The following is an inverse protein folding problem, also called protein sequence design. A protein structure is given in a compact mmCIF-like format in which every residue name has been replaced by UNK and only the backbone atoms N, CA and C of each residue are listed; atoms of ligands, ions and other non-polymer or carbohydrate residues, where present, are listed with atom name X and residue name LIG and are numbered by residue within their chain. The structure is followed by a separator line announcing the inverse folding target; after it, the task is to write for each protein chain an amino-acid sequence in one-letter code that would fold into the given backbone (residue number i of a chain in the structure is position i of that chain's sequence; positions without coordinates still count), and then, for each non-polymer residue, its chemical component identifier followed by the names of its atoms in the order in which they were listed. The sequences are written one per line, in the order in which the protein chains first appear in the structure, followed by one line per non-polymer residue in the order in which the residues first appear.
data_IF_848949883926
#
_entry.id   IF_848949883926
#
_cell.length_a   1.000
_cell.length_b   1.000
_cell.length_c   1.000
_cell.angle_alpha   90.00
_cell.angle_beta   90.00
_cell.angle_gamma   90.00
#
_symmetry.space_group_name_H-M   'P 1'
#
loop_
_entity.id
_entity.type
_entity.pdbx_description
1 polymer ?
#
# COMPACT_ATOMS: atom_id res chain seq x y z
N UNK A 1 8.20 25.57 -4.21
CA UNK A 1 8.10 24.78 -4.99
C UNK A 1 8.20 24.96 -6.74
N UNK A 2 8.95 23.89 -7.27
CA UNK A 2 9.42 23.70 -8.53
C UNK A 2 8.04 23.78 -9.39
N UNK A 3 7.65 23.88 -10.76
CA UNK A 3 6.52 23.99 -11.47
C UNK A 3 7.38 23.60 -13.09
N UNK A 4 7.44 22.43 -13.70
CA UNK A 4 8.09 22.81 -14.87
C UNK A 4 6.86 22.98 -15.95
N UNK A 5 7.18 23.86 -16.68
CA UNK A 5 6.18 24.42 -18.16
C UNK A 5 6.76 23.47 -19.04
N UNK A 6 5.81 22.83 -19.44
CA UNK A 6 5.57 22.48 -20.75
C UNK A 6 5.65 23.43 -22.27
N UNK A 7 6.50 24.09 -22.46
CA UNK A 7 6.89 25.09 -23.44
C UNK A 7 5.91 25.09 -24.30
N UNK A 8 5.99 23.92 -25.13
CA UNK A 8 5.38 23.74 -26.66
C UNK A 8 3.83 23.60 -26.30
N UNK A 9 3.31 22.78 -25.38
CA UNK A 9 1.92 22.44 -24.78
C UNK A 9 0.98 24.10 -25.06
N UNK A 10 2.05 24.82 -23.63
CA UNK A 10 1.92 26.36 -23.62
C UNK A 10 1.99 26.92 -24.56
N UNK A 11 2.66 27.18 -25.74
CA UNK A 11 2.91 27.60 -26.48
C UNK A 11 1.38 27.73 -27.78
N UNK A 12 1.12 26.81 -28.20
CA UNK A 12 0.19 25.96 -29.09
C UNK A 12 -1.38 26.33 -28.24
N UNK A 13 -1.70 26.84 -26.83
CA UNK A 13 -3.11 26.56 -26.38
C UNK A 13 -3.66 28.37 -26.93
N UNK A 14 -2.75 28.29 -27.51
CA UNK A 14 -3.63 30.27 -27.73
C UNK A 14 -2.97 30.54 -29.50
N UNK A 15 -3.55 29.87 -30.67
CA UNK A 15 -3.41 30.33 -31.41
C UNK A 15 -4.09 31.34 -32.63
N UNK A 16 -2.90 32.32 -33.03
CA UNK A 16 -3.69 33.75 -33.32
C UNK A 16 -4.32 32.78 -35.14
N UNK A 17 -4.54 33.97 -35.28
CA UNK A 17 -4.95 34.12 -37.10
C UNK A 17 -4.07 33.21 -37.95
N UNK A 18 -2.75 32.66 -37.70
CA UNK A 18 -1.91 32.21 -38.48
C UNK A 18 -1.37 30.81 -38.07
N UNK A 19 -1.76 30.31 -37.16
CA UNK A 19 -1.71 29.06 -36.37
C UNK A 19 -0.59 28.47 -35.46
N UNK A 20 0.30 29.86 -35.95
CA UNK A 20 1.47 29.56 -35.01
C UNK A 20 1.40 29.20 -33.16
N UNK A 21 2.47 29.31 -32.56
CA UNK A 21 2.72 28.59 -31.28
C UNK A 21 3.02 30.16 -31.17
N UNK A 22 2.82 30.49 -29.95
CA UNK A 22 3.24 32.56 -29.34
C UNK A 22 4.20 32.11 -28.18
N UNK A 23 5.29 32.69 -28.40
CA UNK A 23 6.68 32.97 -27.28
C UNK A 23 4.92 33.62 -26.07
N UNK A 24 4.52 34.33 -26.73
CA UNK A 24 3.62 35.59 -25.43
C UNK A 24 3.04 34.54 -24.29
N UNK A 25 2.53 33.44 -24.81
CA UNK A 25 2.01 32.38 -24.00
C UNK A 25 2.64 31.87 -22.93
N UNK A 26 3.94 31.36 -23.56
CA UNK A 26 4.92 30.80 -22.49
C UNK A 26 5.52 31.62 -20.97
N UNK A 27 6.14 33.14 -21.83
CA UNK A 27 5.93 34.49 -20.34
C UNK A 27 5.04 34.24 -19.64
N UNK A 28 3.78 35.07 -20.16
CA UNK A 28 2.58 35.05 -19.33
C UNK A 28 2.42 33.48 -18.16
N UNK A 29 2.32 32.40 -18.50
CA UNK A 29 2.78 31.07 -17.62
C UNK A 29 3.62 31.46 -16.77
N UNK A 30 5.21 32.12 -16.97
CA UNK A 30 5.82 32.09 -16.18
C UNK A 30 5.69 32.99 -15.42
N UNK A 31 5.40 34.65 -15.55
CA UNK A 31 4.80 35.28 -14.94
C UNK A 31 3.59 35.05 -13.83
N UNK A 32 2.59 34.17 -14.25
CA UNK A 32 1.64 34.07 -13.12
C UNK A 32 1.82 32.34 -12.85
N UNK A 33 2.99 31.61 -12.40
CA UNK A 33 3.25 30.72 -11.98
C UNK A 33 3.74 31.94 -10.27
N UNK A 34 5.00 32.73 -10.94
CA UNK A 34 5.89 33.36 -10.42
C UNK A 34 4.99 34.22 -9.14
N UNK A 35 3.54 35.19 -9.85
CA UNK A 35 2.79 35.50 -9.19
C UNK A 35 2.23 34.52 -7.88
N UNK A 36 1.88 33.57 -8.29
CA UNK A 36 1.97 32.36 -7.26
C UNK A 36 2.75 31.71 -6.53
N UNK A 37 3.82 32.36 -6.23
CA UNK A 37 5.05 31.56 -5.29
C UNK A 37 5.30 30.58 -5.73
N UNK A 38 5.69 30.52 -7.30
CA UNK A 38 6.47 29.18 -8.12
C UNK A 38 7.22 29.23 -8.60
N UNK A 39 8.34 28.62 -8.82
CA UNK A 39 9.62 28.62 -9.36
C UNK A 39 9.26 28.46 -10.79
N UNK A 40 9.38 28.57 -12.11
CA UNK A 40 8.95 28.32 -13.24
C UNK A 40 10.31 27.87 -14.27
N UNK A 41 10.24 26.32 -14.23
CA UNK A 41 11.71 25.80 -15.10
C UNK A 41 10.81 25.68 -16.26
N UNK A 42 11.18 26.39 -17.75
CA UNK A 42 10.47 26.45 -18.92
C UNK A 42 11.60 25.20 -19.57
N UNK A 43 10.55 24.13 -19.91
CA UNK A 43 11.30 22.92 -20.94
C UNK A 43 10.23 23.23 -22.43
N UNK A 44 11.51 23.19 -23.20
CA UNK A 44 10.78 23.33 -24.67
C UNK A 44 11.45 21.75 -25.65
N UNK A 45 10.88 21.80 -26.90
CA UNK A 45 10.67 20.33 -27.39
C UNK A 45 11.53 21.14 -28.36
N UNK A 46 12.50 20.15 -29.14
CA UNK A 46 13.61 20.26 -30.18
C UNK A 46 12.90 21.21 -31.29
N UNK A 47 11.46 20.57 -31.92
CA UNK A 47 10.94 21.21 -33.11
C UNK A 47 10.44 22.43 -32.55
N UNK A 48 9.86 23.09 -31.54
CA UNK A 48 9.50 24.11 -31.26
C UNK A 48 10.04 25.61 -31.78
N UNK A 49 11.27 25.53 -31.54
CA UNK A 49 11.86 26.72 -32.02
C UNK A 49 12.11 26.48 -33.33
N UNK A 50 11.61 25.98 -34.44
CA UNK A 50 11.27 26.48 -35.68
C UNK A 50 9.82 26.69 -36.24
N UNK A 51 9.19 26.38 -35.24
CA UNK A 51 7.23 26.57 -35.07
C UNK A 51 7.22 27.87 -35.12
N UNK A 52 7.42 28.54 -33.51
CA UNK A 52 7.23 29.77 -32.63
C UNK A 52 7.82 31.16 -33.75
N UNK A 53 6.33 31.97 -33.22
CA UNK A 53 6.17 33.11 -34.03
C UNK A 53 7.55 34.13 -33.97
N UNK A 54 8.01 34.47 -32.76
CA UNK A 54 8.79 35.16 -32.47
C UNK A 54 10.65 34.26 -32.45
N UNK A 55 11.29 33.75 -33.69
CA UNK A 55 11.93 32.83 -33.26
C UNK A 55 13.33 33.31 -32.65
N UNK A 56 13.88 34.79 -33.10
CA UNK A 56 14.97 35.23 -32.62
C UNK A 56 14.56 35.18 -31.03
N UNK A 57 13.80 35.80 -30.78
CA UNK A 57 13.54 36.15 -29.41
C UNK A 57 13.80 34.78 -28.60
N UNK A 58 12.92 34.30 -28.72
CA UNK A 58 13.28 32.48 -28.07
C UNK A 58 14.38 31.82 -28.38
N UNK A 59 15.07 32.23 -29.44
CA UNK A 59 16.87 31.56 -29.47
C UNK A 59 17.10 32.12 -28.32
N UNK A 60 17.01 33.72 -27.88
CA UNK A 60 17.79 34.34 -26.76
C UNK A 60 17.57 34.03 -25.57
N UNK A 61 16.71 33.45 -25.55
CA UNK A 61 16.01 32.88 -24.10
C UNK A 61 16.91 31.48 -24.00
N UNK A 62 16.91 30.91 -24.79
CA UNK A 62 17.57 29.43 -24.93
C UNK A 62 19.22 30.07 -24.69
N UNK A 63 19.49 30.49 -25.61
CA UNK A 63 21.17 31.24 -25.24
C UNK A 63 21.24 31.83 -23.84
N UNK A 64 20.92 32.46 -23.48
CA UNK A 64 20.66 32.69 -22.07
C UNK A 64 20.73 31.35 -20.42
N UNK A 65 19.96 30.67 -21.09
CA UNK A 65 19.38 29.54 -20.37
C UNK A 65 18.05 29.45 -19.26
N UNK A 66 17.51 30.46 -20.38
CA UNK A 66 16.05 30.96 -19.37
C UNK A 66 15.44 29.78 -19.90
N UNK A 67 15.50 29.58 -20.66
CA UNK A 67 14.39 28.41 -21.54
C UNK A 67 15.53 27.26 -21.55
N UNK A 68 15.35 26.04 -21.40
CA UNK A 68 15.70 24.70 -21.67
C UNK A 68 15.14 23.78 -22.48
N UNK A 69 16.16 23.68 -24.23
CA UNK A 69 15.39 22.83 -24.92
C UNK A 69 15.82 20.99 -24.25
N UNK A 70 14.89 20.58 -24.59
CA UNK A 70 14.99 18.66 -24.39
C UNK A 70 16.41 18.48 -25.20
N UNK A 71 16.96 17.26 -25.37
CA UNK A 71 18.34 17.13 -26.29
C UNK A 71 17.55 16.15 -27.12
N UNK A 72 18.77 16.89 -28.35
CA UNK A 72 17.95 15.89 -29.49
C UNK A 72 17.56 14.43 -29.74
N UNK A 73 16.34 13.63 -30.03
CA UNK A 73 16.04 12.05 -30.08
C UNK A 73 15.39 12.22 -29.02
N UNK A 74 15.16 12.95 -28.12
CA UNK A 74 14.15 12.90 -26.49
C UNK A 74 13.28 13.04 -26.85
N UNK A 75 11.71 12.13 -26.42
CA UNK A 75 10.74 12.35 -26.36
C UNK A 75 10.66 13.81 -25.57
N UNK A 76 9.83 14.85 -26.05
CA UNK A 76 9.79 15.51 -24.21
C UNK A 76 8.58 15.47 -23.64
N UNK A 77 7.33 14.40 -24.05
CA UNK A 77 6.97 14.33 -22.76
C UNK A 77 7.58 13.67 -21.58
N UNK A 78 8.29 12.65 -22.30
CA UNK A 78 9.04 11.43 -21.90
C UNK A 78 10.14 12.20 -20.35
N UNK A 79 10.73 13.22 -21.41
CA UNK A 79 12.02 14.27 -20.55
C UNK A 79 11.16 14.86 -19.44
N UNK A 80 9.86 15.55 -19.59
CA UNK A 80 9.03 16.21 -18.46
C UNK A 80 8.63 15.42 -17.44
N UNK A 81 8.44 14.23 -17.56
CA UNK A 81 7.91 13.53 -16.48
C UNK A 81 8.89 13.11 -15.84
N UNK A 82 10.25 12.80 -16.51
CA UNK A 82 10.90 12.42 -15.60
C UNK A 82 11.93 13.51 -14.78
N UNK A 83 11.82 14.25 -15.29
CA UNK A 83 12.65 15.24 -14.59
C UNK A 83 11.93 15.56 -13.49
N UNK A 84 10.12 15.66 -13.65
CA UNK A 84 9.76 16.45 -12.79
C UNK A 84 9.15 15.50 -11.12
N UNK A 85 9.38 13.83 -11.82
CA UNK A 85 9.79 13.14 -10.65
C UNK A 85 11.09 13.38 -10.30
N UNK A 86 12.35 13.09 -11.24
CA UNK A 86 13.40 13.22 -10.11
C UNK A 86 14.01 14.39 -9.17
N UNK A 87 13.31 15.99 -9.77
CA UNK A 87 13.15 17.25 -9.10
C UNK A 87 12.06 17.53 -8.54
N UNK A 88 10.97 16.62 -7.70
CA UNK A 88 9.94 16.60 -7.10
C UNK A 88 9.03 17.68 -7.53
N UNK A 89 8.91 18.13 -9.01
CA UNK A 89 8.41 19.30 -9.49
C UNK A 89 7.10 19.00 -9.88
N UNK A 90 6.13 20.01 -9.99
CA UNK A 90 4.62 19.99 -10.69
C UNK A 90 4.83 20.36 -12.17
N UNK A 91 3.67 19.85 -13.41
CA UNK A 91 4.17 20.35 -14.57
C UNK A 91 2.87 21.46 -14.82
N UNK A 92 3.07 22.48 -15.56
CA UNK A 92 2.03 22.91 -16.39
C UNK A 92 1.97 22.47 -17.21
N UNK A 93 0.87 22.16 -18.36
CA UNK A 93 0.38 21.39 -19.50
C UNK A 93 -0.90 21.27 -19.23
N UNK A 94 -1.37 21.03 -20.60
CA UNK A 94 -3.07 20.62 -20.32
C UNK A 94 -3.06 18.75 -21.24
N UNK A 95 -1.81 18.84 -21.62
CA UNK A 95 -1.86 17.00 -21.71
C UNK A 95 -2.14 16.26 -20.88
N UNK A 96 -2.63 15.12 -20.84
CA UNK A 96 -2.71 14.01 -19.47
C UNK A 96 -1.52 13.02 -20.00
N UNK A 97 -0.56 13.24 -20.41
CA UNK A 97 0.38 12.20 -21.16
C UNK A 97 0.17 10.74 -20.61
N UNK A 98 -1.17 10.21 -21.58
CA UNK A 98 -1.90 8.90 -21.00
C UNK A 98 -0.90 7.86 -22.00
N UNK A 99 -0.39 7.83 -22.53
CA UNK A 99 0.20 7.10 -23.57
C UNK A 99 1.75 6.48 -22.29
N UNK A 100 2.15 7.13 -20.83
CA UNK A 100 3.23 7.54 -20.18
C UNK A 100 2.84 6.74 -18.68
N UNK A 101 1.06 6.39 -18.59
CA UNK A 101 0.31 6.03 -17.16
C UNK A 101 0.94 4.64 -16.62
N UNK A 102 1.59 3.58 -17.65
CA UNK A 102 2.43 2.21 -17.23
C UNK A 102 3.73 3.01 -16.62
N UNK A 103 4.18 4.34 -17.01
CA UNK A 103 5.95 4.09 -16.32
C UNK A 103 5.76 5.41 -15.53
N UNK A 104 5.17 6.03 -15.21
CA UNK A 104 5.07 7.30 -14.57
C UNK A 104 3.63 7.35 -13.54
N UNK A 105 3.39 7.18 -12.29
CA UNK A 105 2.78 7.20 -11.27
C UNK A 105 1.70 8.45 -10.91
N UNK A 106 0.13 8.48 -10.95
CA UNK A 106 -0.27 9.66 -10.28
C UNK A 106 0.61 10.57 -11.22
N UNK A 107 0.84 10.59 -12.59
CA UNK A 107 1.10 12.30 -13.53
C UNK A 107 -0.15 13.05 -12.79
N UNK A 108 -1.21 12.65 -12.82
CA UNK A 108 -2.65 13.69 -12.99
C UNK A 108 -2.62 14.24 -11.49
N UNK A 109 -1.67 14.13 -10.51
CA UNK A 109 -1.37 14.58 -9.34
C UNK A 109 -0.28 15.96 -9.13
N UNK A 110 0.47 15.63 -10.36
CA UNK A 110 1.92 16.43 -10.44
C UNK A 110 1.20 17.49 -11.54
N UNK A 111 0.41 17.13 -13.04
CA UNK A 111 0.44 17.94 -13.82
C UNK A 111 -1.28 19.08 -12.74
N UNK A 112 -0.60 20.26 -13.28
CA UNK A 112 -1.20 21.65 -13.11
C UNK A 112 -2.14 22.30 -14.67
N UNK A 113 -3.38 21.70 -14.34
CA UNK A 113 -4.04 22.30 -15.70
C UNK A 113 -4.14 23.61 -15.88
N UNK A 114 -4.12 24.63 -16.99
CA UNK A 114 -4.20 25.46 -17.54
C UNK A 114 -5.50 26.08 -18.20
N UNK A 115 -5.81 27.51 -18.59
CA UNK A 115 -6.40 27.90 -19.11
C UNK A 115 -6.50 29.08 -19.93
N UNK A 116 -6.42 29.46 -20.87
CA UNK A 116 -6.89 31.44 -21.02
C UNK A 116 -8.04 31.84 -21.39
N UNK A 117 -8.44 32.93 -20.22
CA UNK A 117 -9.09 33.24 -20.56
C UNK A 117 -8.91 35.37 -20.62
N UNK A 118 -9.63 35.30 -22.09
CA UNK A 118 -9.08 36.89 -22.89
C UNK A 118 -7.61 36.73 -22.76
N UNK A 119 -6.74 37.59 -22.10
CA UNK A 119 -5.39 37.37 -22.92
C UNK A 119 -4.54 37.11 -21.61
N UNK A 120 -5.37 36.64 -20.30
CA UNK A 120 -4.82 36.03 -18.67
C UNK A 120 -4.53 34.23 -19.19
N UNK A 121 -3.63 33.98 -18.63
CA UNK A 121 -3.44 32.61 -18.15
C UNK A 121 -4.17 32.30 -16.67
N UNK A 122 -4.46 31.27 -16.31
CA UNK A 122 -5.54 30.95 -15.08
C UNK A 122 -4.82 30.00 -15.07
N UNK A 123 -4.26 29.49 -13.86
CA UNK A 123 -3.24 28.44 -13.29
C UNK A 123 -4.72 27.85 -12.82
N UNK A 124 -4.82 26.51 -12.80
CA UNK A 124 -5.79 25.45 -12.60
C UNK A 124 -5.31 24.66 -11.00
N UNK A 125 -5.87 23.48 -10.28
CA UNK A 125 -5.40 23.04 -9.18
C UNK A 125 -4.97 21.35 -10.03
N UNK A 126 -3.85 20.99 -9.77
CA UNK A 126 -3.88 19.32 -10.06
C UNK A 126 -5.06 18.24 -9.37
N UNK A 127 -4.49 17.46 -9.73
CA UNK A 127 -5.61 16.28 -9.29
C UNK A 127 -5.04 15.83 -7.99
N UNK A 128 -5.77 15.15 -7.10
CA UNK A 128 -5.53 14.72 -6.07
C UNK A 128 -4.84 12.94 -6.22
N UNK A 129 -3.56 13.04 -5.36
CA UNK A 129 -3.28 11.90 -5.49
C UNK A 129 -3.43 10.55 -5.55
N UNK A 130 -3.41 9.73 -6.21
CA UNK A 130 -4.07 8.63 -6.40
C UNK A 130 -3.49 7.38 -5.35
N UNK A 131 -4.39 6.80 -4.44
CA UNK A 131 -4.57 6.54 -3.03
C UNK A 131 -3.83 4.70 -4.04
N UNK A 132 -2.76 4.35 -3.46
CA UNK A 132 -2.34 3.34 -3.47
C UNK A 132 -3.06 1.95 -3.41
N UNK A 133 -3.91 1.22 -4.45
CA UNK A 133 -4.81 0.02 -4.25
C UNK A 133 -4.81 -0.90 -3.23
N UNK A 134 -3.56 -1.40 -2.80
CA UNK A 134 -2.85 -2.27 -2.07
C UNK A 134 -2.33 -1.53 -0.98
N UNK A 135 -1.86 -0.49 -0.44
CA UNK A 135 -1.16 -0.21 0.79
C UNK A 135 -1.19 -1.15 1.78
N UNK A 136 -2.13 -1.51 2.24
CA UNK A 136 -2.69 -2.40 3.52
C UNK A 136 -2.15 -3.51 2.96
N UNK A 137 -1.60 -4.46 2.30
CA UNK A 137 -1.30 -5.85 1.64
C UNK A 137 -0.01 -5.57 1.82
N UNK A 138 0.66 -4.54 1.40
CA UNK A 138 2.03 -3.75 1.40
C UNK A 138 2.52 -3.92 2.75
N UNK A 139 2.27 -3.50 3.07
CA UNK A 139 2.31 -3.22 4.64
C UNK A 139 2.34 -4.60 5.43
N UNK A 140 1.04 -4.83 5.40
CA UNK A 140 0.90 -5.97 5.94
C UNK A 140 2.52 -7.31 5.49
N UNK A 141 2.59 -7.47 4.50
CA UNK A 141 3.92 -8.47 3.74
C UNK A 141 4.93 -7.97 4.22
N UNK A 142 5.21 -6.75 4.28
CA UNK A 142 6.90 -6.02 5.11
C UNK A 142 6.19 -6.87 6.29
N UNK A 143 5.79 -6.41 7.01
CA UNK A 143 5.92 -6.88 8.26
C UNK A 143 6.06 -7.90 8.95
N UNK A 144 5.27 -8.77 8.06
CA UNK A 144 5.42 -10.36 8.00
C UNK A 144 6.80 -10.80 7.48
N UNK A 145 7.57 -10.29 6.62
CA UNK A 145 8.58 -10.18 6.01
C UNK A 145 10.24 -9.75 7.18
N UNK A 146 9.75 -8.95 8.19
CA UNK A 146 10.81 -9.07 9.26
C UNK A 146 10.48 -9.42 10.25
N UNK A 147 8.95 -10.39 10.78
CA UNK A 147 9.13 -11.23 11.41
C UNK A 147 9.60 -12.55 10.71
N UNK A 148 9.56 -13.02 10.10
CA UNK A 148 10.29 -14.25 9.41
C UNK A 148 12.00 -13.79 9.77
N UNK A 149 12.49 -12.78 8.83
CA UNK A 149 13.75 -12.32 9.10
C UNK A 149 14.22 -12.09 10.71
N UNK A 150 13.70 -12.39 11.57
CA UNK A 150 13.59 -12.53 13.44
C UNK A 150 13.48 -13.75 13.59
N UNK A 151 13.44 -14.78 12.62
CA UNK A 151 12.84 -15.98 13.04
C UNK A 151 11.52 -16.19 13.11
N UNK A 152 10.98 -16.03 12.93
CA UNK A 152 9.22 -16.00 13.52
C UNK A 152 8.39 -16.40 11.90
N UNK A 153 8.24 -17.65 11.87
CA UNK A 153 7.79 -18.27 10.39
C UNK A 153 5.89 -17.56 10.40
N UNK A 154 5.71 -17.56 9.54
CA UNK A 154 4.25 -16.99 9.37
C UNK A 154 3.62 -18.31 8.07
N UNK A 155 1.62 -18.33 8.02
CA UNK A 155 1.48 -18.73 7.47
C UNK A 155 1.03 -18.16 6.00
N UNK A 156 1.91 -18.09 4.89
CA UNK A 156 1.96 -17.55 3.65
C UNK A 156 0.69 -18.09 2.74
N UNK A 157 -0.22 -18.78 2.89
CA UNK A 157 -0.88 -19.27 2.04
C UNK A 157 -2.42 -18.00 1.49
N UNK A 158 -2.69 -16.95 0.91
CA UNK A 158 -3.18 -16.16 0.32
C UNK A 158 -4.80 -16.10 -0.56
N UNK A 159 -4.60 -17.44 -0.98
CA UNK A 159 -5.53 -17.81 -2.21
C UNK A 159 -6.95 -18.86 -0.86
N UNK A 160 -8.03 -17.84 -0.71
CA UNK A 160 -8.87 -18.20 -0.25
C UNK A 160 -9.64 -19.06 -1.09
N UNK A 161 -10.76 -19.99 -0.49
CA UNK A 161 -11.93 -20.84 -0.98
C UNK A 161 -13.44 -19.92 -0.81
N UNK A 162 -13.75 -20.52 -1.52
CA UNK A 162 -15.46 -19.67 -1.53
C UNK A 162 -16.14 -19.99 0.09
N UNK A 163 -16.75 -18.67 0.11
CA UNK A 163 -17.15 -18.75 1.89
C UNK A 163 -18.60 -19.61 2.10
N UNK A 164 -18.23 -20.55 2.96
CA UNK A 164 -19.65 -20.47 3.76
C UNK A 164 -19.29 -21.60 5.31
N UNK A 165 -20.32 -21.57 6.14
CA UNK A 165 -19.75 -22.03 7.66
C UNK A 165 -19.44 -23.84 7.01
N UNK A 166 -20.04 -24.45 5.83
CA UNK A 166 -19.72 -26.07 5.72
C UNK A 166 -18.35 -26.27 5.10
N UNK A 167 -17.99 -25.09 4.47
CA UNK A 167 -16.86 -25.02 3.56
C UNK A 167 -15.68 -25.49 4.53
N UNK A 168 -16.01 -24.08 5.10
CA UNK A 168 -14.74 -23.93 6.56
C UNK A 168 -14.72 -25.32 7.29
N UNK A 169 -15.87 -26.04 7.79
CA UNK A 169 -15.92 -26.59 9.01
C UNK A 169 -14.97 -28.35 7.80
N UNK A 170 -15.30 -28.21 7.01
CA UNK A 170 -14.95 -29.20 6.02
C UNK A 170 -13.24 -29.11 5.81
N UNK A 171 -12.62 -27.75 5.31
CA UNK A 171 -11.64 -27.72 5.13
C UNK A 171 -10.98 -27.61 6.02
N UNK A 172 -11.13 -27.73 7.52
CA UNK A 172 -10.82 -27.79 8.67
C UNK A 172 -10.15 -29.30 9.15
N UNK A 173 -11.44 -30.01 8.55
CA UNK A 173 -11.53 -31.45 8.89
C UNK A 173 -10.43 -31.79 7.97
N UNK A 174 -10.35 -31.62 6.74
CA UNK A 174 -9.09 -32.15 5.77
C UNK A 174 -7.83 -31.98 5.96
N UNK A 175 -7.83 -30.80 6.87
CA UNK A 175 -6.44 -30.41 7.04
C UNK A 175 -5.76 -31.26 8.47
N UNK A 176 -6.98 -31.23 9.77
CA UNK A 176 -6.62 -32.22 11.08
C UNK A 176 -6.22 -33.35 10.13
N UNK A 177 -6.82 -34.22 9.52
CA UNK A 177 -6.95 -35.45 9.10
C UNK A 177 -5.01 -35.61 8.84
N UNK A 178 -5.13 -34.81 7.75
CA UNK A 178 -3.97 -34.93 7.08
C UNK A 178 -2.77 -34.84 8.06
N UNK A 179 -2.53 -33.71 8.86
CA UNK A 179 -1.75 -34.01 9.89
C UNK A 179 -1.55 -34.83 10.77
N UNK A 180 -2.74 -35.69 11.17
CA UNK A 180 -2.87 -36.64 11.93
C UNK A 180 -2.28 -38.19 10.86
N UNK A 181 -2.39 -38.08 10.41
CA UNK A 181 -1.68 -39.21 9.03
C UNK A 181 -0.53 -38.82 8.63
N UNK A 182 -0.27 -37.88 8.39
CA UNK A 182 1.12 -38.01 7.90
C UNK A 182 2.65 -37.36 8.97
N UNK A 183 1.64 -36.68 9.68
CA UNK A 183 2.73 -36.42 10.63
C UNK A 183 3.18 -34.99 10.18
N UNK A 184 3.18 -34.02 11.30
CA UNK A 184 3.78 -32.50 10.79
C UNK A 184 4.87 -32.89 9.48
N UNK A 185 4.99 -32.07 8.13
CA UNK A 185 5.89 -31.62 7.97
C UNK A 185 7.05 -30.79 8.06
N UNK A 186 8.11 -30.94 8.46
CA UNK A 186 9.41 -30.74 9.17
C UNK A 186 9.21 -29.06 9.00
N UNK A 187 8.44 -28.01 9.10
CA UNK A 187 8.33 -26.57 9.03
C UNK A 187 8.73 -26.43 10.49
N UNK A 188 8.45 -27.00 11.63
CA UNK A 188 8.07 -26.26 13.04
C UNK A 188 9.63 -26.84 14.12
N UNK A 189 10.41 -27.73 13.34
CA UNK A 189 11.67 -27.75 14.60
C UNK A 189 12.26 -27.00 14.88
N UNK A 190 12.62 -25.78 14.09
CA UNK A 190 13.70 -24.63 14.15
C UNK A 190 13.71 -23.75 14.84
N UNK A 191 12.75 -23.81 15.75
CA UNK A 191 11.97 -22.60 16.37
C UNK A 191 11.68 -22.46 18.01
N UNK A 192 11.68 -23.55 18.30
CA UNK A 192 11.60 -24.53 20.01
C UNK A 192 11.92 -24.37 20.47
N UNK A 193 13.90 -24.47 20.61
CA UNK A 193 14.58 -24.16 21.49
C UNK A 193 14.50 -23.10 21.94
N UNK A 194 14.18 -22.80 23.33
CA UNK A 194 14.06 -22.20 24.48
C UNK A 194 13.33 -20.82 24.91
N UNK A 195 12.01 -21.14 25.40
CA UNK A 195 12.02 -20.31 26.80
C UNK A 195 10.67 -21.02 27.59
N UNK A 196 11.98 -20.81 29.08
CA UNK A 196 11.54 -21.56 30.53
C UNK A 196 10.21 -21.07 30.94
N UNK A 197 9.50 -20.42 30.14
CA UNK A 197 8.28 -19.97 30.82
C UNK A 197 6.91 -20.39 30.67
N UNK A 198 6.22 -21.60 30.57
CA UNK A 198 5.50 -22.37 30.10
C UNK A 198 4.81 -22.71 31.42
N UNK A 199 5.65 -23.40 31.90
CA UNK A 199 5.36 -24.61 33.02
C UNK A 199 4.90 -23.36 34.72
N UNK A 200 5.43 -21.69 34.33
CA UNK A 200 4.74 -21.08 35.84
C UNK A 200 3.56 -20.76 35.49
N UNK A 201 2.77 -20.96 33.89
CA UNK A 201 1.50 -20.34 34.05
C UNK A 201 0.16 -20.96 33.89
N UNK A 202 0.10 -22.44 33.37
CA UNK A 202 -0.29 -23.48 33.53
C UNK A 202 -0.93 -23.69 35.11
N UNK A 203 0.06 -22.82 35.73
CA UNK A 203 -0.97 -22.39 37.43
C UNK A 203 -2.11 -21.96 38.07
N UNK A 204 -1.67 -20.55 36.86
CA UNK A 204 -2.73 -19.17 37.46
C UNK A 204 -4.17 -19.08 36.70
N UNK A 205 -4.00 -20.03 35.47
CA UNK A 205 -5.88 -20.43 34.74
C UNK A 205 -6.16 -21.51 35.62
N UNK A 206 -6.97 -21.19 36.81
CA UNK A 206 -8.07 -21.97 37.19
C UNK A 206 -9.46 -22.32 36.69
N UNK A 207 -9.45 -23.44 36.30
CA UNK A 207 -11.14 -23.88 36.01
C UNK A 207 -11.36 -23.51 34.75
N UNK A 208 -11.37 -23.64 34.09
CA UNK A 208 -11.66 -24.15 32.45
C UNK A 208 -11.18 -25.00 32.15
N UNK A 209 -11.29 -26.32 31.71
CA UNK A 209 -10.78 -27.30 30.41
C UNK A 209 -9.79 -27.74 29.92
N UNK A 210 -8.76 -28.35 30.08
CA UNK A 210 -8.20 -28.49 28.76
C UNK A 210 -8.34 -28.17 27.52
N UNK A 211 -7.53 -27.37 26.98
CA UNK A 211 -8.22 -26.61 25.45
C UNK A 211 -7.82 -27.42 24.83
N UNK A 212 -9.06 -27.79 23.49
CA UNK A 212 -9.12 -28.18 22.34
C UNK A 212 -7.32 -28.35 21.84
N UNK A 213 -7.27 -29.81 20.95
CA UNK A 213 -6.19 -29.97 20.59
C UNK A 213 -5.40 -29.33 19.70
N UNK A 214 -6.34 -28.60 19.09
CA UNK A 214 -6.65 -27.69 17.97
C UNK A 214 -6.67 -26.41 17.93
N UNK A 215 -5.76 -25.17 17.84
CA UNK A 215 -6.83 -23.78 17.37
C UNK A 215 -6.63 -23.57 16.14
N UNK A 216 -7.77 -23.16 15.39
CA UNK A 216 -8.46 -23.17 14.08
C UNK A 216 -8.89 -21.46 14.00
N UNK A 217 -7.86 -21.06 13.50
CA UNK A 217 -7.54 -19.41 12.71
C UNK A 217 -8.56 -19.43 11.59
N UNK A 218 -9.76 -18.90 11.32
CA UNK A 218 -10.58 -18.85 10.28
C UNK A 218 -10.32 -17.37 9.51
N UNK A 219 -9.60 -17.39 8.68
CA UNK A 219 -9.25 -15.80 8.09
C UNK A 219 -9.93 -15.83 6.80
N UNK A 220 -10.52 -14.22 7.31
CA UNK A 220 -11.73 -13.72 6.70
C UNK A 220 -11.51 -12.55 5.89
N UNK A 221 -11.97 -12.15 4.75
CA UNK A 221 -12.02 -10.37 4.48
C UNK A 221 -13.13 -9.79 5.59
N UNK A 222 -12.23 -8.56 6.44
CA UNK A 222 -12.85 -7.52 7.34
C UNK A 222 -14.25 -7.52 6.85
N UNK A 223 -14.86 -7.21 5.68
CA UNK A 223 -16.30 -6.91 5.47
C UNK A 223 -16.96 -8.45 5.87
N UNK A 224 -16.43 -9.48 5.58
CA UNK A 224 -16.92 -10.63 6.08
C UNK A 224 -16.82 -11.14 7.80
N UNK A 225 -16.26 -10.70 8.26
CA UNK A 225 -16.17 -11.23 9.64
C UNK A 225 -17.28 -11.19 10.12
N UNK A 226 -18.52 -10.24 10.57
CA UNK A 226 -19.47 -10.80 11.47
C UNK A 226 -20.44 -11.56 11.15
N UNK A 227 -20.50 -11.83 9.26
CA UNK A 227 -21.07 -13.18 9.25
C UNK A 227 -20.67 -14.14 9.40
N UNK A 228 -19.18 -14.38 9.58
CA UNK A 228 -18.80 -15.76 9.79
C UNK A 228 -18.50 -16.36 11.09
N UNK A 229 -18.22 -15.06 12.00
CA UNK A 229 -17.64 -15.33 13.59
C UNK A 229 -19.84 -15.98 13.85
N UNK A 230 -20.43 -15.84 13.51
CA UNK A 230 -22.06 -17.04 13.72
C UNK A 230 -21.59 -17.98 13.50
N UNK A 231 -20.64 -18.85 12.32
CA UNK A 231 -20.37 -20.36 12.05
C UNK A 231 -19.28 -20.40 13.13
N UNK A 232 -18.69 -19.97 14.10
CA UNK A 232 -17.36 -20.28 14.99
C UNK A 232 -18.27 -21.53 15.91
N UNK A 233 -19.15 -21.69 15.90
CA UNK A 233 -19.35 -22.70 17.35
C UNK A 233 -20.05 -23.42 16.60
N UNK A 234 -20.81 -23.87 15.44
CA UNK A 234 -21.08 -25.00 14.78
C UNK A 234 -19.77 -25.57 13.64
N UNK A 235 -19.04 -24.55 13.36
CA UNK A 235 -17.35 -25.30 12.97
C UNK A 235 -17.07 -26.05 13.99
N UNK A 236 -16.40 -26.05 15.32
CA UNK A 236 -16.30 -26.36 16.32
C UNK A 236 -16.68 -27.57 16.57
N UNK A 237 -18.23 -27.84 16.87
CA UNK A 237 -19.00 -29.08 16.96
C UNK A 237 -18.43 -29.86 15.62
N UNK A 238 -19.10 -29.37 14.51
CA UNK A 238 -18.76 -30.06 13.47
C UNK A 238 -17.57 -31.09 13.52
N UNK A 239 -16.10 -30.20 13.62
CA UNK A 239 -14.82 -30.74 13.44
C UNK A 239 -14.95 -31.51 14.70
N UNK A 240 -14.94 -31.35 15.82
CA UNK A 240 -15.30 -32.10 16.94
C UNK A 240 -15.59 -33.74 17.03
N UNK A 241 -16.68 -33.90 16.28
CA UNK A 241 -17.84 -34.61 16.19
C UNK A 241 -17.52 -35.86 15.30
N UNK A 242 -17.00 -35.03 13.93
CA UNK A 242 -16.20 -36.01 12.83
C UNK A 242 -15.23 -36.41 12.65
N UNK A 243 -14.11 -35.72 13.92
CA UNK A 243 -12.54 -36.23 14.14
C UNK A 243 -12.56 -37.60 15.13
N UNK A 244 -13.74 -36.62 16.17
CA UNK A 244 -13.58 -38.07 17.34
C UNK A 244 -12.56 -37.36 18.17
N UNK A 245 -12.23 -35.95 18.24
CA UNK A 245 -11.51 -34.97 19.33
C UNK A 245 -11.68 -35.52 20.51
N UNK A 246 -10.81 -35.56 21.19
CA UNK A 246 -10.42 -35.43 23.06
C UNK A 246 -11.42 -34.19 23.37
N UNK A 247 -10.91 -33.46 22.81
CA UNK A 247 -11.43 -31.88 22.95
C UNK A 247 -11.84 -31.45 22.15
N UNK A 248 -13.09 -30.31 22.14
CA UNK A 248 -13.28 -29.38 21.22
C UNK A 248 -12.21 -28.30 20.64
N UNK A 249 -11.94 -28.04 19.02
CA UNK A 249 -11.32 -26.88 18.83
C UNK A 249 -11.30 -25.59 19.18
N UNK A 250 -10.46 -25.03 19.54
CA UNK A 250 -11.40 -23.39 20.06
C UNK A 250 -11.26 -22.82 18.09
N UNK A 251 -12.15 -22.21 18.07
CA UNK A 251 -12.08 -21.59 16.52
C UNK A 251 -12.36 -20.18 16.49
N UNK A 252 -10.86 -19.18 16.36
CA UNK A 252 -11.24 -17.97 16.57
C UNK A 252 -11.26 -17.18 14.91
N UNK A 253 -12.34 -16.69 15.02
CA UNK A 253 -12.63 -16.00 13.29
C UNK A 253 -11.49 -15.17 13.44
N UNK A 254 -10.63 -14.08 12.43
CA UNK A 254 -9.13 -13.23 12.01
C UNK A 254 -9.73 -12.51 10.99
N UNK A 255 -9.52 -11.08 11.01
CA UNK A 255 -9.51 -10.46 9.86
C UNK A 255 -8.60 -10.45 9.16
N UNK A 256 -8.00 -10.85 8.10
CA UNK A 256 -7.21 -11.05 7.24
C UNK A 256 -7.11 -10.03 5.38
N UNK A 257 -5.82 -8.84 5.38
CA UNK A 257 -6.76 -8.46 4.05
C UNK A 257 -5.90 -8.61 3.33
N UNK A 258 -5.24 -10.20 2.94
CA UNK A 258 -5.06 -10.75 1.59
C UNK A 258 -6.25 -11.13 1.12
N UNK A 259 -7.14 -11.67 2.39
CA UNK A 259 -8.32 -12.43 2.02
C UNK A 259 -9.44 -11.21 0.97
N UNK A 260 -9.87 -12.32 0.01
CA UNK A 260 -11.01 -11.58 -1.11
C UNK A 260 -12.22 -11.59 -0.24
N UNK A 261 -12.82 -10.80 -0.65
CA UNK A 261 -14.46 -10.57 -0.21
C UNK A 261 -15.26 -11.79 -0.45
N UNK A 262 -15.96 -12.82 0.42
CA UNK A 262 -16.78 -13.59 -0.08
C UNK A 262 -15.97 -15.15 0.21
N UNK A 263 -14.48 -15.34 0.24
CA UNK A 263 -13.47 -16.03 0.74
C UNK A 263 -12.83 -15.94 1.88
N UNK A 264 -12.35 -17.82 2.09
CA UNK A 264 -12.28 -17.53 3.61
C UNK A 264 -10.67 -18.43 3.39
N UNK A 265 -9.84 -18.75 4.67
CA UNK A 265 -8.77 -19.54 4.57
C UNK A 265 -8.71 -19.61 6.02
N UNK A 266 -8.06 -21.13 6.26
CA UNK A 266 -8.01 -21.57 7.58
C UNK A 266 -6.28 -21.55 8.04
N UNK A 267 -5.93 -20.96 9.10
CA UNK A 267 -4.64 -21.70 9.73
C UNK A 267 -4.56 -22.41 11.14
N UNK A 268 -4.48 -24.08 11.42
CA UNK A 268 -4.71 -24.67 12.14
C UNK A 268 -2.90 -24.54 12.51
N UNK A 269 -2.62 -24.87 14.07
CA UNK A 269 -1.91 -25.07 15.11
C UNK A 269 -2.63 -25.69 15.95
N UNK A 270 -1.18 -26.26 16.36
CA UNK A 270 -1.89 -27.22 18.11
C UNK A 270 -2.16 -26.45 19.15
N UNK A 271 -2.71 -26.26 20.21
CA UNK A 271 -2.52 -25.50 21.19
C UNK A 271 -1.89 -24.81 22.33
N UNK A 272 -0.17 -25.81 22.20
CA UNK A 272 0.44 -25.06 22.42
C UNK A 272 1.78 -24.88 21.57
N UNK A 273 1.51 -24.64 20.54
CA UNK A 273 2.31 -23.89 19.22
C UNK A 273 1.52 -22.78 19.12
N UNK A 274 0.75 -22.16 19.34
CA UNK A 274 0.09 -20.64 19.74
C UNK A 274 0.71 -19.87 20.83
N UNK A 275 0.95 -18.88 19.90
CA UNK A 275 1.67 -17.94 20.93
C UNK A 275 0.90 -16.96 21.82
N UNK A 276 0.87 -17.12 23.07
CA UNK A 276 0.14 -16.24 24.10
C UNK A 276 0.31 -14.64 23.29
N UNK A 277 1.48 -13.64 23.12
CA UNK A 277 1.60 -12.91 22.51
C UNK A 277 2.35 -12.63 21.48
N UNK A 278 1.84 -11.71 20.77
CA UNK A 278 3.03 -11.39 19.52
C UNK A 278 3.99 -11.08 19.55
N UNK A 279 5.55 -11.13 19.72
CA UNK A 279 7.03 -11.42 20.25
C UNK A 279 7.51 -9.42 19.88
N UNK A 280 6.53 -8.81 19.28
CA UNK A 280 7.13 -7.38 18.31
C UNK A 280 5.80 -6.90 18.23
N UNK A 281 5.96 -5.27 18.72
CA UNK A 281 4.69 -4.49 18.27
C UNK A 281 5.70 -3.74 16.78
N UNK A 282 4.28 -3.32 16.39
CA UNK A 282 4.69 -2.94 15.20
C UNK A 282 4.54 -1.45 14.76
N UNK A 283 5.27 -0.35 14.55
CA UNK A 283 5.43 1.13 13.95
C UNK A 283 5.45 0.85 12.47
N UNK A 284 4.69 1.88 12.26
CA UNK A 284 4.23 2.07 10.47
C UNK A 284 4.48 3.60 10.98
N UNK A 285 5.83 3.85 9.89
CA UNK A 285 6.04 5.65 9.72
C UNK A 285 5.30 5.81 8.44
N UNK A 286 4.82 6.40 7.79
CA UNK A 286 3.84 6.39 6.43
C UNK A 286 3.92 7.67 5.86
N UNK A 287 3.69 8.20 4.60
CA UNK A 287 3.41 9.20 4.08
C UNK A 287 1.84 9.77 4.36
N UNK A 288 2.35 10.95 4.49
CA UNK A 288 0.78 12.01 4.70
C UNK A 288 -0.56 11.81 4.07
N UNK A 289 -0.12 11.13 2.75
CA UNK A 289 -1.68 11.01 2.10
C UNK A 289 -1.98 10.13 2.24
N UNK A 290 -1.02 8.74 3.07
CA UNK A 290 -2.20 7.38 3.12
C UNK A 290 -2.60 7.18 4.82
N UNK A 291 -1.63 8.10 5.72
CA UNK A 291 -1.80 8.11 7.07
C UNK A 291 -3.15 8.05 7.74
N UNK A 292 -4.19 8.80 7.48
CA UNK A 292 -5.58 8.41 8.09
C UNK A 292 -5.99 6.72 7.72
N UNK A 293 -5.40 6.62 5.81
CA UNK A 293 -6.26 5.42 5.60
C UNK A 293 -5.74 4.48 6.28
N UNK A 294 -4.52 3.92 6.85
CA UNK A 294 -3.71 3.28 7.27
C UNK A 294 -4.33 3.52 9.03
N UNK A 295 -4.11 4.36 9.49
CA UNK A 295 -4.55 4.58 10.56
C UNK A 295 -5.75 4.22 11.18
N UNK A 296 -7.04 4.17 10.62
CA UNK A 296 -8.28 3.65 10.46
C UNK A 296 -8.05 1.88 10.32
N UNK A 297 -7.00 1.45 9.46
CA UNK A 297 -7.31 -0.10 9.28
C UNK A 297 -5.78 -0.72 10.10
N UNK A 298 -5.42 -0.14 11.48
CA UNK A 298 -4.37 -0.34 12.03
C UNK A 298 -4.95 -1.72 12.73
N UNK A 299 -5.93 -2.31 13.12
CA UNK A 299 -6.46 -3.34 13.88
C UNK A 299 -6.75 -4.49 12.62
N UNK A 300 -6.53 -3.51 11.67
CA UNK A 300 -6.88 -5.05 10.58
C UNK A 300 -5.54 -5.66 10.37
N UNK A 301 -4.84 -4.78 10.07
CA UNK A 301 -3.42 -5.16 10.26
C UNK A 301 -2.45 -5.74 11.43
N UNK A 302 -2.92 -5.55 12.28
CA UNK A 302 -2.90 -6.25 13.68
C UNK A 302 -3.24 -7.53 14.16
N UNK A 303 -4.70 -7.79 13.16
CA UNK A 303 -5.66 -8.86 12.99
C UNK A 303 -5.01 -10.17 12.37
N UNK A 304 -4.54 -9.39 11.21
CA UNK A 304 -3.83 -9.86 9.85
C UNK A 304 -2.12 -10.86 10.14
N UNK A 305 -1.63 -10.24 10.71
CA UNK A 305 -0.59 -10.57 11.20
C UNK A 305 -0.41 -11.90 12.33
N UNK A 306 -1.51 -11.55 13.49
CA UNK A 306 -1.48 -11.81 14.54
C UNK A 306 -1.86 -13.59 13.93
N UNK A 307 -2.95 -13.87 13.46
CA UNK A 307 -3.51 -14.92 12.87
C UNK A 307 -2.53 -15.75 11.71
N UNK A 308 -1.03 -14.88 11.16
CA UNK A 308 -0.56 -15.56 10.67
C UNK A 308 0.62 -15.98 11.24
N UNK A 309 0.87 -14.96 12.30
CA UNK A 309 2.12 -15.64 13.06
C UNK A 309 1.63 -16.77 13.91
N UNK A 310 0.46 -17.34 14.26
CA UNK A 310 -0.25 -17.78 15.37
C UNK A 310 -0.04 -17.34 16.50
N UNK A 311 -0.34 -15.93 16.49
CA UNK A 311 -0.95 -15.27 17.97
C UNK A 311 -1.95 -15.09 18.52
N UNK A 312 -2.64 -15.31 19.70
CA UNK A 312 -3.38 -15.06 20.31
C UNK A 312 -4.67 -13.85 20.15
N UNK A 313 -3.14 -12.63 20.76
CA UNK A 313 -3.12 -11.69 21.53
C UNK A 313 -2.74 -11.05 20.03
N UNK A 314 -3.21 -9.85 19.64
CA UNK A 314 -2.62 -9.17 18.88
C UNK A 314 -1.85 -8.39 19.16
N UNK A 315 -0.49 -8.09 18.10
CA UNK A 315 0.06 -7.13 18.11
C UNK A 315 -0.25 -5.50 18.33
N UNK A 316 -0.01 -4.53 19.05
CA UNK A 316 0.12 -3.02 18.93
C UNK A 316 0.49 -2.58 17.52
N UNK A 317 -0.44 -2.09 16.95
CA UNK A 317 -0.22 -1.15 16.19
C UNK A 317 -0.08 0.44 16.12
N UNK A 318 0.83 0.94 15.84
CA UNK A 318 1.20 2.14 16.13
C UNK A 318 1.66 2.77 14.73
N UNK A 319 0.85 3.93 14.20
CA UNK A 319 1.16 4.35 12.52
C UNK A 319 1.65 6.07 12.98
N UNK A 320 2.53 6.21 12.45
CA UNK A 320 2.79 7.90 12.39
C UNK A 320 2.76 8.28 11.24
N UNK A 321 2.68 9.75 10.82
CA UNK A 321 3.31 10.79 9.55
C UNK A 321 4.19 11.09 9.52
N UNK A 322 5.07 10.63 8.26
CA UNK A 322 6.05 11.54 7.98
C UNK A 322 6.07 12.44 6.87
N UNK A 323 6.54 13.97 7.11
CA UNK A 323 6.55 15.20 6.18
C UNK A 323 7.95 15.00 5.34
N UNK A 324 8.96 13.52 6.11
CA UNK A 324 9.87 12.87 4.77
C UNK A 324 9.71 12.20 3.79
N UNK A 325 8.29 11.95 4.06
CA UNK A 325 7.75 10.79 3.01
C UNK A 325 6.69 11.37 2.25
N UNK A 326 6.77 11.46 0.64
CA UNK A 326 6.25 12.54 -0.06
C UNK A 326 5.15 11.82 -0.92
N UNK A 327 6.09 10.64 -1.19
CA UNK A 327 5.23 9.75 -2.35
C UNK A 327 4.22 9.17 -1.70
N UNK A 328 2.98 8.80 -2.05
CA UNK A 328 1.57 8.02 -1.97
C UNK A 328 2.04 6.50 -2.17
N UNK A 329 2.31 5.63 -0.86
CA UNK A 329 2.33 4.28 -0.94
C UNK A 329 4.13 4.09 -0.01
N UNK A 330 4.70 4.93 0.17
CA UNK A 330 6.01 5.43 0.68
C UNK A 330 5.80 5.24 2.10
N UNK A 331 6.28 4.04 2.81
CA UNK A 331 5.77 3.30 4.23
C UNK A 331 7.29 3.23 5.02
N UNK A 332 7.37 2.76 5.88
CA UNK A 332 8.75 1.98 6.66
C UNK A 332 7.91 1.32 7.88
N UNK A 333 8.42 0.17 8.10
CA UNK A 333 7.84 -0.63 9.05
C UNK A 333 9.36 -0.62 10.54
N UNK A 334 8.97 -0.22 11.75
CA UNK A 334 9.36 -0.31 12.55
C UNK A 334 9.29 -1.74 13.73
N UNK A 335 9.79 -2.90 14.09
CA UNK A 335 9.48 -4.38 15.04
C UNK A 335 10.14 -3.60 16.49
N UNK A 336 9.04 -3.27 17.21
CA UNK A 336 10.01 -3.34 18.84
C UNK A 336 9.53 -3.90 19.61
N UNK A 337 10.21 -4.89 20.76
CA UNK A 337 9.51 -5.88 21.44
C UNK A 337 8.76 -5.54 22.28
N UNK A 338 7.46 -6.37 21.92
CA UNK A 338 6.46 -6.71 22.37
C UNK A 338 6.17 -7.06 23.97
N UNK A 339 5.49 -7.08 24.84
CA UNK A 339 4.94 -7.55 25.67
C UNK A 339 5.40 -7.34 27.20
N UNK A 340 5.79 -5.80 26.32
CA UNK A 340 5.92 -5.20 28.17
C UNK A 340 5.61 -3.92 28.52
N UNK A 341 3.85 -4.39 29.10
CA UNK A 341 2.89 -3.12 29.43
C UNK A 341 1.95 -3.82 30.72
#
# INVERSE_FOLDING_TARGET
MRVIIDASNVAHSRKGDDDKPRLENILKAAEELRKLGYEPVIIADASLRHEIDDKEEFKKYLEKGEFKQVPPGTNADHFILKLAEEENAKILSNDAFKEYSDEFQDIGSRRIPYNFKEDKIVIGRPSKPKRVKNVLQKICAEILGEFERKGFDYYKVKRGKKLSGIAIAKEAIDRIEKVEEEGLEPKLEGLFMKLPLFDKFMELVEEAERTGDFIIFVLVNPQDYREVVKYAGNIAVTVFERLKLDHAPLVAVRNDVFIKKGRFEVNILYSDEVMEEAPYDINIIINDHDYNFVKKNSRNIASTVAARIGSWRFPIVSVKPSMLMENPGEFEVILEKGGSS
#
